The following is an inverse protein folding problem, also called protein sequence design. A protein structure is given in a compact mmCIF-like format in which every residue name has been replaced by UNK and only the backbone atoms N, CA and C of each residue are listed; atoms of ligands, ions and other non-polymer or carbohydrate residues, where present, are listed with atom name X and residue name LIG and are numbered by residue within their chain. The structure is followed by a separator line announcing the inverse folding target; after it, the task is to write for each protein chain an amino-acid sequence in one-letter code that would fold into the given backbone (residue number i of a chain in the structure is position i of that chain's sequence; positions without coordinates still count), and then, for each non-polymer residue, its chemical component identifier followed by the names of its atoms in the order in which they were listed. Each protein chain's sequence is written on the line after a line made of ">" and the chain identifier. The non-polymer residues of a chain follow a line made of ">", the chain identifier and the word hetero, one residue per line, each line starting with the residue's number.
data_IF_787740806267
#
_entry.id   IF_787740806267
#
_cell.length_a   1.000
_cell.length_b   1.000
_cell.length_c   1.000
_cell.angle_alpha   90.00
_cell.angle_beta   90.00
_cell.angle_gamma   90.00
#
_symmetry.space_group_name_H-M   'P 1'
#
loop_
_entity.id
_entity.type
_entity.pdbx_description
1 polymer ?
#
# COMPACT_ATOMS: atom_id res chain seq x y z
N UNK A 1 -16.74 -12.07 -33.11
CA UNK A 1 -17.60 -11.24 -31.70
C UNK A 1 -16.16 -10.96 -30.58
N UNK A 2 -15.97 -9.61 -30.80
CA UNK A 2 -15.02 -8.83 -29.50
C UNK A 2 -16.27 -9.16 -28.60
N UNK A 3 -16.93 -9.86 -27.59
CA UNK A 3 -17.40 -9.38 -26.14
C UNK A 3 -16.72 -8.44 -25.63
N UNK A 4 -16.90 -7.22 -25.50
CA UNK A 4 -16.91 -5.65 -25.08
C UNK A 4 -17.09 -6.50 -23.37
N UNK A 5 -15.75 -7.27 -22.83
CA UNK A 5 -16.15 -7.65 -21.09
C UNK A 5 -16.21 -5.99 -20.37
N UNK A 6 -17.44 -5.91 -20.19
CA UNK A 6 -16.95 -4.53 -18.99
C UNK A 6 -16.09 -4.59 -18.18
N UNK A 7 -14.98 -3.54 -18.40
CA UNK A 7 -14.25 -3.32 -17.15
C UNK A 7 -14.44 -3.31 -15.72
N UNK A 8 -14.48 -4.59 -15.23
CA UNK A 8 -15.13 -4.38 -13.55
C UNK A 8 -14.29 -3.29 -12.67
N UNK A 9 -13.01 -2.65 -13.00
CA UNK A 9 -12.71 -1.58 -12.33
C UNK A 9 -13.63 -0.11 -12.46
N UNK A 10 -14.37 -0.16 -13.68
CA UNK A 10 -15.58 0.79 -13.61
C UNK A 10 -16.79 1.12 -12.61
N UNK A 11 -16.77 -0.23 -12.29
CA UNK A 11 -17.98 -0.99 -11.38
C UNK A 11 -18.12 -0.24 -10.14
N UNK A 12 -18.74 0.82 -9.68
CA UNK A 12 -19.11 1.90 -8.68
C UNK A 12 -19.25 0.91 -7.25
N UNK A 13 -19.81 -0.32 -7.61
CA UNK A 13 -19.76 -0.86 -6.48
C UNK A 13 -18.38 -1.95 -5.73
N UNK A 14 -17.72 -2.09 -6.95
CA UNK A 14 -16.30 -3.24 -7.01
C UNK A 14 -15.70 -2.08 -5.70
N UNK A 15 -15.91 -0.45 -6.38
CA UNK A 15 -14.99 0.67 -5.69
C UNK A 15 -15.31 0.71 -4.37
N UNK A 16 -16.50 0.88 -3.80
CA UNK A 16 -17.46 0.91 -2.83
C UNK A 16 -16.72 -0.07 -1.53
N UNK A 17 -16.81 -1.48 -2.26
CA UNK A 17 -16.43 -2.59 -1.46
C UNK A 17 -14.83 -2.48 -1.34
N UNK A 18 -13.99 -1.95 -2.22
CA UNK A 18 -12.81 -2.22 -2.19
C UNK A 18 -12.41 -1.09 -1.20
N UNK A 19 -12.82 0.54 -1.27
CA UNK A 19 -12.44 1.20 -0.21
C UNK A 19 -13.14 0.71 1.36
N UNK A 20 -13.67 0.45 1.24
CA UNK A 20 -14.71 -0.33 2.39
C UNK A 20 -13.56 -1.51 3.07
N UNK A 21 -12.96 -2.32 2.63
CA UNK A 21 -12.43 -3.59 3.05
C UNK A 21 -10.71 -2.67 3.12
N UNK A 22 -10.25 -1.98 2.08
CA UNK A 22 -9.05 -1.45 2.19
C UNK A 22 -8.29 -0.17 3.08
N UNK A 23 -9.87 0.67 3.41
CA UNK A 23 -9.78 1.97 4.17
C UNK A 23 -8.91 2.96 3.47
N UNK A 24 -8.80 2.72 2.21
CA UNK A 24 -7.97 3.96 1.10
C UNK A 24 -9.37 4.66 0.43
N UNK A 25 -8.63 5.90 -0.09
CA UNK A 25 -9.90 6.52 -0.69
C UNK A 25 -10.18 6.11 -1.87
N UNK A 26 -11.34 5.92 -2.75
CA UNK A 26 -11.38 5.89 -4.08
C UNK A 26 -10.70 6.29 -4.99
N UNK A 27 -10.02 8.01 -4.50
CA UNK A 27 -9.59 9.01 -5.47
C UNK A 27 -8.00 8.06 -5.08
N UNK A 28 -7.49 7.54 -4.48
CA UNK A 28 -6.20 6.73 -4.12
C UNK A 28 -6.17 5.19 -4.98
N UNK A 29 -6.93 4.78 -5.13
CA UNK A 29 -7.46 3.43 -5.55
C UNK A 29 -7.44 3.49 -7.16
N UNK A 30 -8.30 4.48 -7.56
CA UNK A 30 -8.32 4.60 -9.23
C UNK A 30 -7.28 5.76 -9.86
N UNK A 31 -6.35 6.12 -8.85
CA UNK A 31 -5.23 6.74 -9.49
C UNK A 31 -3.85 6.22 -9.37
N UNK A 32 -4.04 4.80 -8.58
CA UNK A 32 -2.99 3.57 -8.61
C UNK A 32 -1.68 4.38 -9.09
N UNK A 33 -1.07 5.70 -8.21
CA UNK A 33 0.34 5.81 -8.68
C UNK A 33 1.05 5.71 -7.25
N UNK A 34 1.81 4.75 -7.72
CA UNK A 34 3.23 4.49 -6.54
C UNK A 34 3.59 6.25 -6.66
N UNK A 35 3.83 6.54 -4.88
CA UNK A 35 4.59 7.31 -4.68
C UNK A 35 3.95 7.61 -2.85
N UNK A 36 4.49 9.12 -2.97
CA UNK A 36 4.62 9.58 -1.08
C UNK A 36 3.59 10.36 -0.85
N UNK A 37 2.26 10.10 -1.86
CA UNK A 37 0.94 10.87 -1.46
C UNK A 37 0.27 9.52 -0.64
N UNK A 38 -0.40 10.41 0.40
CA UNK A 38 -1.85 9.66 1.03
C UNK A 38 -0.84 8.66 1.82
N UNK A 39 0.61 8.81 2.55
CA UNK A 39 1.39 7.48 3.07
C UNK A 39 0.87 6.86 4.19
N UNK A 40 -0.40 7.99 4.98
CA UNK A 40 -0.78 7.17 6.30
C UNK A 40 -2.24 6.08 5.58
N UNK A 41 -2.59 6.78 4.73
CA UNK A 41 -3.89 5.41 3.46
C UNK A 41 -3.14 4.44 3.10
N UNK A 42 -1.96 4.76 2.82
CA UNK A 42 -1.77 3.34 2.11
C UNK A 42 -0.74 2.48 3.47
N UNK A 43 -0.11 3.39 4.20
CA UNK A 43 0.57 2.99 5.42
C UNK A 43 -0.96 1.65 6.33
N UNK A 44 -2.14 2.17 6.49
CA UNK A 44 -3.15 1.67 7.05
C UNK A 44 -3.54 -0.23 6.29
N UNK A 45 -3.16 0.06 4.86
CA UNK A 45 -2.71 -1.65 4.51
C UNK A 45 -2.08 -2.35 4.94
N UNK A 46 -1.28 -1.76 5.92
CA UNK A 46 0.09 -3.17 6.80
C UNK A 46 -0.77 -3.26 7.92
N UNK A 47 -1.94 -2.51 8.76
CA UNK A 47 -2.25 -3.01 9.69
C UNK A 47 -3.69 -3.78 9.90
N UNK A 48 -4.10 -3.71 8.63
CA UNK A 48 -5.30 -5.09 8.08
C UNK A 48 -4.49 -6.14 7.85
N UNK A 49 -3.53 -6.47 7.07
CA UNK A 49 -2.78 -8.00 6.56
C UNK A 49 -2.70 -8.79 7.23
N UNK A 50 -2.84 -9.73 7.06
CA UNK A 50 -1.99 -11.09 7.57
C UNK A 50 -1.29 -11.86 6.61
N UNK A 51 0.06 -12.14 6.80
CA UNK A 51 0.68 -12.70 6.23
C UNK A 51 1.68 -13.66 7.23
N UNK A 52 1.79 -14.86 5.52
CA UNK A 52 2.67 -16.03 6.19
C UNK A 52 4.30 -15.55 6.91
N UNK A 53 5.22 -14.16 6.53
CA UNK A 53 6.21 -14.01 7.02
C UNK A 53 5.87 -12.60 7.35
N UNK A 54 6.18 -12.10 8.67
CA UNK A 54 5.79 -10.59 9.19
C UNK A 54 6.15 -9.58 8.37
N UNK A 55 7.66 -9.71 7.53
CA UNK A 55 8.76 -8.87 6.31
C UNK A 55 7.66 -8.64 5.41
N UNK A 56 6.38 -9.77 4.99
CA UNK A 56 6.14 -9.20 3.37
C UNK A 56 5.05 -8.06 3.53
N UNK A 57 4.63 -8.38 5.12
CA UNK A 57 3.91 -7.26 5.19
C UNK A 57 4.37 -5.56 4.56
N UNK A 58 5.48 -5.11 5.06
CA UNK A 58 6.24 -4.24 4.63
C UNK A 58 6.82 -4.06 3.11
N UNK A 59 6.86 -5.84 2.80
CA UNK A 59 7.04 -5.65 0.82
C UNK A 59 6.36 -5.40 0.30
N UNK A 60 5.05 -5.91 0.96
CA UNK A 60 4.25 -5.49 -0.43
C UNK A 60 3.53 -4.00 -0.10
N UNK A 61 3.97 -3.17 0.39
CA UNK A 61 4.44 -1.95 0.38
C UNK A 61 5.32 -1.00 -0.11
N UNK A 62 6.88 -1.84 -0.93
CA UNK A 62 7.72 -0.99 -1.54
C UNK A 62 7.22 -0.36 -3.06
N UNK A 63 6.25 -1.38 -4.24
CA UNK A 63 5.45 -1.03 -4.68
C UNK A 63 4.49 -0.05 -4.47
N UNK A 64 3.98 -0.04 -3.94
CA UNK A 64 3.10 1.46 -3.55
C UNK A 64 3.48 2.56 -3.39
N UNK A 65 4.68 2.52 -2.64
CA UNK A 65 6.03 3.98 -2.41
C UNK A 65 6.52 3.83 -3.12
N UNK A 66 6.60 3.59 -4.54
CA UNK A 66 8.03 3.65 -5.18
C UNK A 66 9.63 3.07 -4.85
N UNK A 67 9.57 2.30 -3.86
CA UNK A 67 10.43 2.42 -2.91
C UNK A 67 11.63 1.01 -3.41
N UNK A 68 12.87 1.60 -3.38
CA UNK A 68 13.52 0.07 -4.30
C UNK A 68 14.69 0.27 -2.40
N UNK A 69 14.43 -0.99 -1.84
CA UNK A 69 14.83 -1.42 -1.34
C UNK A 69 15.06 -2.88 -1.18
N UNK A 70 16.83 -3.65 -0.41
CA UNK A 70 16.97 -4.95 -0.91
C UNK A 70 16.05 -5.69 0.08
N UNK A 71 15.79 -6.79 -0.16
CA UNK A 71 14.48 -7.80 0.33
C UNK A 71 15.99 -8.76 1.07
N UNK A 72 15.60 -8.63 2.71
CA UNK A 72 16.10 -9.77 3.59
C UNK A 72 15.02 -10.40 4.23
N UNK A 73 14.98 -12.00 3.39
CA UNK A 73 14.06 -12.70 4.03
C UNK A 73 14.30 -13.39 5.71
N UNK A 74 14.14 -13.65 6.66
CA UNK A 74 14.87 -13.63 8.37
C UNK A 74 14.62 -12.07 9.31
N UNK A 75 14.56 -11.14 8.54
CA UNK A 75 14.37 -9.42 8.90
C UNK A 75 13.42 -9.88 9.82
N UNK A 76 12.17 -10.21 9.75
CA UNK A 76 11.18 -9.89 10.47
C UNK A 76 10.33 -8.43 10.19
N UNK A 77 10.12 -7.82 11.77
CA UNK A 77 9.89 -6.75 12.06
C UNK A 77 10.39 -5.75 11.66
N UNK A 78 11.84 -5.77 11.04
CA UNK A 78 13.12 -4.79 10.92
C UNK A 78 12.70 -4.26 9.79
N UNK A 79 12.23 -5.34 8.62
CA UNK A 79 11.50 -4.71 7.09
C UNK A 79 10.61 -3.60 7.51
N UNK A 80 9.07 -3.65 8.41
CA UNK A 80 9.01 -2.37 8.47
C UNK A 80 9.47 -1.53 9.01
N UNK A 81 10.63 -1.06 9.96
CA UNK A 81 11.55 -0.22 10.22
C UNK A 81 11.99 0.46 9.20
N UNK A 82 12.56 -0.74 8.42
CA UNK A 82 13.29 0.09 7.01
C UNK A 82 12.45 0.97 6.08
N UNK A 83 11.14 0.36 5.91
CA UNK A 83 10.59 1.02 5.36
C UNK A 83 10.09 2.52 5.81
N UNK A 84 9.58 2.45 7.38
CA UNK A 84 9.39 3.60 7.79
C UNK A 84 10.25 4.39 7.75
N UNK A 85 11.49 4.37 8.42
CA UNK A 85 12.58 4.86 7.84
C UNK A 85 13.05 5.83 6.44
N UNK A 86 12.65 5.06 5.37
CA UNK A 86 12.78 5.03 3.94
C UNK A 86 11.93 6.68 3.78
N UNK A 87 10.87 6.18 4.30
CA UNK A 87 9.33 7.33 4.38
C UNK A 87 9.58 8.28 4.64
N UNK A 88 10.23 8.82 6.17
CA UNK A 88 10.79 9.81 6.56
C UNK A 88 11.66 10.52 6.07
N UNK A 89 12.45 9.32 5.38
CA UNK A 89 13.40 10.71 4.90
C UNK A 89 13.41 10.83 3.26
N UNK A 90 12.77 10.24 2.74
CA UNK A 90 11.93 10.56 1.49
C UNK A 90 10.86 11.95 1.52
N UNK A 91 9.80 11.67 2.82
CA UNK A 91 9.05 12.51 2.33
C UNK A 91 9.51 13.82 3.54
N UNK A 92 9.92 13.61 4.48
CA UNK A 92 10.06 14.38 5.23
C UNK A 92 9.16 14.83 6.64
N UNK A 93 7.70 14.02 6.31
CA UNK A 93 6.70 13.68 6.86
C UNK A 93 7.12 13.09 8.18
N UNK A 94 6.49 13.43 9.12
CA UNK A 94 6.98 12.47 10.99
C UNK A 94 5.46 11.69 10.98
N UNK A 95 4.11 11.74 10.20
CA UNK A 95 3.32 11.55 10.05
C UNK A 95 3.20 9.84 9.83
N UNK A 96 3.99 9.72 9.21
CA UNK A 96 4.60 8.04 8.82
C UNK A 96 4.61 7.37 10.44
N UNK A 97 4.61 7.54 11.24
CA UNK A 97 4.57 7.13 12.85
C UNK A 97 3.40 6.97 13.23
N UNK A 98 2.13 7.84 12.66
CA UNK A 98 1.13 7.57 13.45
C UNK A 98 0.21 7.15 12.37
N UNK A 99 0.31 5.54 12.40
CA UNK A 99 -0.52 4.66 10.96
C UNK A 99 -1.01 4.23 12.15
#
# INVERSE_FOLDING_TARGET
>A
MNLDIPNHKDSPEILLDMVEATGVSARTLMALQPGLDSIQEKLSLVSRRETTLVEDAAYSLFGIFSISLPVVYGEGDQALGRLLAQLLTSSGDTSVLAW
#
